data_IF_538915159780
#
_entry.id   IF_538915159780
#
_cell.length_a   1.000
_cell.length_b   1.000
_cell.length_c   1.000
_cell.angle_alpha   90.00
_cell.angle_beta   90.00
_cell.angle_gamma   90.00
#
_symmetry.space_group_name_H-M   'P 1'
#
loop_
_entity.id
_entity.type
_entity.pdbx_description
1 polymer ?
#
# COMPACT_ATOMS: atom_id res chain seq x y z
N UNK A 1 33.76 22.49 12.67
CA UNK A 1 32.04 22.04 13.20
C UNK A 1 31.92 22.65 14.08
N UNK A 2 30.61 23.37 14.03
CA UNK A 2 29.97 24.65 15.07
C UNK A 2 29.39 23.44 16.00
N UNK A 3 29.80 22.79 17.28
CA UNK A 3 29.41 21.76 17.98
C UNK A 3 28.77 22.61 18.56
N UNK A 4 28.45 23.96 19.00
CA UNK A 4 26.89 24.44 19.26
C UNK A 4 26.10 24.40 18.37
N UNK A 5 25.82 25.04 17.04
CA UNK A 5 24.91 24.42 15.91
C UNK A 5 24.53 23.08 16.17
N UNK A 6 25.19 21.93 16.32
CA UNK A 6 25.02 20.28 16.32
C UNK A 6 24.33 20.12 17.59
N UNK A 7 24.57 20.52 18.71
CA UNK A 7 23.93 20.38 19.88
C UNK A 7 22.49 21.04 19.99
N UNK A 8 22.78 22.91 19.68
CA UNK A 8 20.88 23.16 19.37
C UNK A 8 20.32 22.91 18.48
N UNK A 9 20.60 21.77 17.61
CA UNK A 9 19.88 20.77 16.51
C UNK A 9 19.41 19.59 16.91
N UNK A 10 20.34 19.27 17.71
CA UNK A 10 19.52 17.88 18.19
C UNK A 10 18.89 18.22 19.81
N UNK A 11 18.95 19.53 20.73
CA UNK A 11 18.47 19.28 21.29
C UNK A 11 16.62 19.93 21.49
N UNK A 12 16.41 20.98 19.96
CA UNK A 12 15.29 20.61 19.42
C UNK A 12 14.73 19.54 19.04
N UNK A 13 15.27 18.85 18.64
CA UNK A 13 14.38 17.61 17.85
C UNK A 13 14.33 16.48 19.16
N UNK A 14 14.95 16.19 19.93
CA UNK A 14 15.14 16.02 21.24
C UNK A 14 13.75 16.44 22.06
N UNK A 15 13.90 17.70 21.81
CA UNK A 15 12.58 18.34 22.79
C UNK A 15 11.12 17.67 21.99
N UNK A 16 11.36 18.14 20.71
CA UNK A 16 10.00 17.75 19.84
C UNK A 16 9.89 16.54 20.15
N UNK A 17 10.29 15.96 19.75
CA UNK A 17 10.21 13.94 20.47
C UNK A 17 9.15 13.79 21.59
N UNK A 18 9.96 14.66 22.82
CA UNK A 18 9.20 14.29 24.03
C UNK A 18 7.91 14.81 24.18
N UNK A 19 7.88 16.12 23.53
CA UNK A 19 6.52 16.74 23.38
C UNK A 19 5.62 15.85 23.01
N UNK A 20 5.87 14.98 21.69
CA UNK A 20 4.90 14.26 20.76
C UNK A 20 5.07 13.14 21.33
N UNK A 21 6.10 12.63 22.06
CA UNK A 21 5.83 11.17 22.77
C UNK A 21 4.50 11.43 23.75
N UNK A 22 4.74 12.67 24.99
CA UNK A 22 3.55 12.82 25.84
C UNK A 22 2.67 13.42 25.32
N UNK A 23 2.39 13.92 24.37
CA UNK A 23 1.12 13.83 23.57
C UNK A 23 0.20 12.64 22.87
N UNK A 24 1.30 11.84 22.40
CA UNK A 24 1.01 10.37 22.00
C UNK A 24 0.59 9.22 23.25
N UNK A 25 1.39 9.71 24.52
CA UNK A 25 0.87 8.89 25.23
C UNK A 25 -0.52 9.40 26.40
N UNK A 26 -0.56 10.67 26.10
CA UNK A 26 -2.25 11.21 26.51
C UNK A 26 -3.38 10.89 25.64
N UNK A 27 -2.67 10.92 24.13
CA UNK A 27 -4.00 10.45 23.19
C UNK A 27 -4.52 9.35 23.16
N UNK A 28 -3.53 8.33 23.17
CA UNK A 28 -3.96 6.88 23.61
C UNK A 28 -4.83 6.25 24.48
N UNK A 29 -4.85 7.14 25.53
CA UNK A 29 -5.32 6.91 26.36
C UNK A 29 -7.02 7.42 26.61
N UNK A 30 -7.23 8.18 25.86
CA UNK A 30 -8.38 8.66 25.33
C UNK A 30 -9.36 8.08 25.38
N UNK A 31 -10.26 8.00 25.64
CA UNK A 31 -11.73 6.73 24.70
C UNK A 31 -12.51 7.19 23.80
N UNK A 32 -12.26 8.24 23.44
CA UNK A 32 -12.26 8.87 21.81
C UNK A 32 -11.48 8.52 20.80
N UNK A 33 -10.38 8.45 21.07
CA UNK A 33 -9.46 7.70 20.43
C UNK A 33 -9.01 6.70 20.14
N UNK A 34 -9.51 5.76 21.05
CA UNK A 34 -9.08 4.54 20.87
C UNK A 34 -9.13 3.59 19.71
N UNK A 35 -10.39 4.08 19.17
CA UNK A 35 -10.62 3.86 17.26
C UNK A 35 -9.72 3.86 16.18
N UNK A 36 -8.99 4.98 16.55
CA UNK A 36 -7.79 5.64 15.66
C UNK A 36 -6.48 4.49 15.97
N UNK A 37 -5.99 4.36 17.52
CA UNK A 37 -4.78 3.42 17.86
C UNK A 37 -5.23 2.37 18.40
N UNK A 38 -6.54 1.53 18.16
CA UNK A 38 -6.25 0.59 18.33
C UNK A 38 -7.63 -0.27 17.68
N UNK A 39 -7.48 0.28 16.09
CA UNK A 39 -8.59 0.31 15.17
C UNK A 39 -8.53 -1.41 14.81
N UNK A 40 -7.36 -2.33 14.85
CA UNK A 40 -7.10 -3.79 14.93
C UNK A 40 -7.47 -4.47 15.79
N UNK A 41 -7.84 -4.10 17.22
CA UNK A 41 -8.69 -4.86 17.99
C UNK A 41 -10.02 -4.56 18.12
N UNK A 42 -10.71 -3.50 17.68
CA UNK A 42 -12.06 -3.36 17.72
C UNK A 42 -12.73 -4.43 15.95
N UNK A 43 -11.73 -4.57 15.30
CA UNK A 43 -12.52 -5.48 14.43
C UNK A 43 -12.24 -6.85 14.63
N UNK A 44 -11.60 -7.48 15.91
CA UNK A 44 -11.53 -8.75 15.95
C UNK A 44 -11.95 -9.13 17.35
N UNK A 45 -12.31 -8.09 18.24
CA UNK A 45 -13.73 -8.11 19.50
C UNK A 45 -14.67 -6.54 19.33
N UNK A 46 -15.79 -6.50 19.54
CA UNK A 46 -16.24 -5.58 19.78
C UNK A 46 -16.39 -5.38 21.48
N UNK A 47 -14.95 -4.41 21.88
CA UNK A 47 -15.16 -3.90 23.18
C UNK A 47 -16.74 -3.13 23.72
N UNK A 48 -16.95 -3.81 24.52
CA UNK A 48 -18.37 -3.16 25.55
C UNK A 48 -17.70 -1.89 26.14
N UNK A 49 -18.31 -0.81 25.59
CA UNK A 49 -17.62 1.05 25.64
C UNK A 49 -18.74 1.15 27.18
N UNK A 50 -18.62 0.84 28.49
CA UNK A 50 -18.82 2.08 29.27
C UNK A 50 -17.68 2.11 30.32
N UNK A 51 -17.24 3.20 29.76
CA UNK A 51 -16.17 4.08 31.21
C UNK A 51 -15.99 5.52 31.60
N UNK A 52 -16.43 6.08 32.47
CA UNK A 52 -16.12 7.66 31.98
C UNK A 52 -14.63 7.83 31.86
N UNK A 53 -14.75 9.28 31.32
CA UNK A 53 -13.76 9.96 31.15
C UNK A 53 -12.99 10.34 32.86
N UNK A 54 -11.96 9.88 33.37
CA UNK A 54 -11.07 10.18 34.48
C UNK A 54 -9.85 11.20 34.26
N UNK A 55 -9.71 12.07 35.13
CA UNK A 55 -8.74 12.95 34.81
C UNK A 55 -7.82 12.43 35.05
N UNK A 56 -7.18 11.43 35.89
CA UNK A 56 -5.72 10.77 36.45
C UNK A 56 -5.17 10.16 35.17
N UNK A 57 -6.07 9.97 33.76
CA UNK A 57 -5.32 9.41 32.66
C UNK A 57 -4.52 10.97 31.73
N UNK A 58 -4.70 11.67 32.23
CA UNK A 58 -3.54 12.81 31.93
C UNK A 58 -2.24 12.69 32.06
N UNK A 59 -1.63 11.60 32.72
CA UNK A 59 -0.34 11.80 33.53
C UNK A 59 0.42 10.95 32.30
N UNK A 60 1.35 11.12 31.29
CA UNK A 60 2.84 10.69 30.47
C UNK A 60 3.46 9.61 30.70
N UNK A 61 2.62 8.09 30.66
CA UNK A 61 3.53 7.10 31.21
C UNK A 61 4.45 6.37 30.28
N UNK A 62 5.68 5.95 30.48
CA UNK A 62 6.63 5.71 29.39
C UNK A 62 6.00 3.87 29.36
N UNK A 63 5.56 2.99 30.22
CA UNK A 63 4.92 2.12 30.11
C UNK A 63 4.52 1.63 29.09
N UNK A 64 4.04 1.55 27.83
CA UNK A 64 3.69 1.24 26.87
C UNK A 64 5.41 0.95 26.26
N UNK A 65 6.20 1.71 26.11
CA UNK A 65 7.75 1.27 25.26
C UNK A 65 8.27 0.39 26.05
N UNK A 66 7.99 -0.25 26.99
CA UNK A 66 8.77 -0.98 27.91
C UNK A 66 7.67 -2.42 27.55
N UNK A 67 6.62 -2.12 27.27
CA UNK A 67 5.66 -3.64 26.84
C UNK A 67 5.90 -3.67 25.31
N UNK A 68 6.14 -2.70 24.51
CA UNK A 68 6.47 -2.84 23.20
C UNK A 68 7.85 -3.66 22.96
N UNK A 69 8.69 -3.09 23.78
CA UNK A 69 10.13 -3.24 23.76
C UNK A 69 10.00 -5.38 24.36
N UNK A 70 9.42 -5.64 25.09
CA UNK A 70 9.00 -7.02 25.67
C UNK A 70 8.25 -7.87 24.55
N UNK A 71 7.79 -7.08 23.72
CA UNK A 71 6.93 -8.10 22.66
C UNK A 71 7.48 -9.18 22.16
N UNK A 72 7.00 -10.52 22.34
CA UNK A 72 7.68 -11.58 21.47
C UNK A 72 7.68 -11.97 20.03
N UNK A 73 8.30 -12.18 19.57
CA UNK A 73 8.15 -12.38 18.14
C UNK A 73 7.03 -12.96 18.00
N UNK A 74 6.32 -13.70 18.53
CA UNK A 74 5.14 -14.82 18.44
C UNK A 74 3.80 -13.99 18.41
N UNK A 75 4.14 -12.40 19.98
CA UNK A 75 2.88 -11.88 19.53
C UNK A 75 3.01 -10.91 18.35
N UNK A 76 4.07 -10.72 17.87
CA UNK A 76 4.90 -9.80 16.90
C UNK A 76 4.01 -10.12 15.56
N UNK A 77 4.34 -11.82 14.86
CA UNK A 77 3.95 -12.18 14.14
C UNK A 77 1.99 -12.66 14.08
N UNK A 78 1.32 -12.84 15.23
CA UNK A 78 0.21 -12.91 15.46
C UNK A 78 -0.69 -11.76 15.05
N UNK A 79 0.32 -10.73 15.87
CA UNK A 79 -0.69 -9.38 15.68
C UNK A 79 -0.29 -8.67 13.88
N UNK A 80 0.51 -8.80 13.97
CA UNK A 80 1.11 -7.99 12.30
C UNK A 80 1.36 -8.76 10.86
N UNK A 81 1.67 -10.30 11.55
CA UNK A 81 2.22 -11.04 9.84
C UNK A 81 3.56 -11.14 9.70
N UNK A 82 3.85 -11.52 8.71
CA UNK A 82 5.61 -12.22 9.17
C UNK A 82 6.17 -11.01 8.05
N UNK A 83 5.56 -10.03 7.55
CA UNK A 83 6.02 -8.64 7.26
C UNK A 83 6.67 -7.77 8.10
N UNK A 84 5.30 -7.97 9.13
CA UNK A 84 6.42 -6.86 10.02
C UNK A 84 7.08 -7.18 11.83
N UNK A 85 7.55 -8.87 11.42
CA UNK A 85 8.60 -9.56 12.06
C UNK A 85 9.64 -8.79 11.28
N UNK A 86 9.64 -9.11 9.55
CA UNK A 86 10.76 -8.85 8.85
C UNK A 86 11.56 -7.81 9.49
N UNK A 87 10.68 -6.82 9.16
CA UNK A 87 10.88 -5.31 9.58
C UNK A 87 11.80 -5.11 10.32
N UNK A 88 10.96 -5.47 11.47
CA UNK A 88 11.63 -5.28 13.10
C UNK A 88 12.79 -5.94 13.00
N UNK A 89 12.79 -6.94 12.36
CA UNK A 89 14.32 -8.00 12.45
C UNK A 89 15.37 -6.95 11.91
N UNK A 90 14.81 -6.04 10.53
CA UNK A 90 16.15 -5.72 9.88
C UNK A 90 16.23 -4.13 10.89
N UNK A 91 15.43 -3.80 11.30
CA UNK A 91 15.68 -2.83 12.24
C UNK A 91 16.37 -2.72 13.58
N UNK A 92 16.57 -4.48 14.33
CA UNK A 92 17.03 -5.02 15.39
C UNK A 92 18.29 -5.81 14.90
N UNK A 93 18.56 -5.71 12.97
CA UNK A 93 19.93 -6.56 12.75
C UNK A 93 20.21 -4.73 12.63
N UNK A 94 20.21 -3.51 12.10
CA UNK A 94 21.04 -2.33 11.59
C UNK A 94 21.17 -2.11 12.64
N UNK A 95 20.62 -1.95 14.38
CA UNK A 95 20.77 -0.98 15.69
C UNK A 95 22.17 -2.07 15.71
N UNK A 96 21.93 -3.25 15.40
CA UNK A 96 23.46 -4.50 16.25
C UNK A 96 24.86 -4.16 15.06
N UNK A 97 24.59 -4.07 13.98
CA UNK A 97 25.92 -3.72 12.78
C UNK A 97 26.09 -2.21 13.17
N UNK A 98 25.51 -0.71 13.93
CA UNK A 98 25.76 -0.07 13.86
C UNK A 98 26.40 0.42 15.22
N UNK A 99 25.88 -0.27 16.29
CA UNK A 99 26.58 -0.41 17.26
C UNK A 99 28.18 -1.06 16.94
N UNK A 100 28.20 -2.00 16.90
CA UNK A 100 29.60 -2.69 16.34
C UNK A 100 30.72 -1.16 15.36
N UNK A 101 29.97 -0.75 14.31
CA UNK A 101 30.61 0.14 13.84
C UNK A 101 31.14 1.41 14.47
N UNK A 102 30.09 1.89 15.00
CA UNK A 102 30.24 2.69 16.11
C UNK A 102 31.33 2.31 16.81
N UNK A 103 31.55 1.33 17.63
CA UNK A 103 32.44 0.83 18.21
C UNK A 103 33.85 1.23 17.63
N UNK A 104 33.86 0.70 16.27
CA UNK A 104 35.18 0.72 14.98
C UNK A 104 35.70 1.94 15.34
N UNK A 105 34.70 2.91 14.96
CA UNK A 105 34.77 4.08 14.21
C UNK A 105 35.38 4.71 16.00
N UNK A 106 34.79 4.61 16.94
CA UNK A 106 35.35 5.29 18.26
C UNK A 106 36.79 5.15 18.89
N UNK A 107 37.08 3.78 18.61
CA UNK A 107 38.42 3.25 19.37
C UNK A 107 39.74 3.00 18.11
N UNK A 108 39.14 3.09 16.94
CA UNK A 108 40.36 3.18 15.70
C UNK A 108 39.82 4.29 14.60
N UNK A 109 39.06 4.76 14.46
CA UNK A 109 38.87 5.42 13.03
C UNK A 109 39.12 7.65 14.09
N UNK A 110 38.11 7.38 15.11
CA UNK A 110 38.81 8.52 16.14
C UNK A 110 39.95 8.87 16.34
N UNK A 111 40.61 8.12 16.90
CA UNK A 111 42.60 8.43 17.53
C UNK A 111 42.88 8.18 15.44
N UNK A 112 42.72 6.90 14.86
CA UNK A 112 43.69 7.96 13.30
C UNK A 112 43.08 8.83 12.79
N UNK A 113 41.60 9.38 13.20
CA UNK A 113 41.82 10.78 12.27
C UNK A 113 42.32 11.95 13.16
N UNK A 114 42.58 11.78 14.47
CA UNK A 114 43.09 13.27 15.57
C UNK A 114 44.60 12.61 15.15
N UNK A 115 45.00 11.66 15.04
CA UNK A 115 46.64 11.43 14.40
C UNK A 115 47.04 11.48 13.16
N UNK A 116 45.81 11.44 12.06
CA UNK A 116 46.48 11.26 10.50
C UNK A 116 46.80 12.72 10.28
N UNK A 117 48.15 12.80 9.65
CA UNK A 117 48.88 13.95 9.08
C UNK A 117 48.28 13.61 7.40
N UNK A 118 48.21 14.45 6.58
CA UNK A 118 47.41 14.58 5.20
C UNK A 118 47.92 13.60 4.26
N UNK A 119 47.14 12.46 3.93
CA UNK A 119 47.45 11.39 3.22
C UNK A 119 46.85 11.85 1.81
N UNK A 120 47.91 11.40 0.71
CA UNK A 120 47.96 11.70 -0.77
C UNK A 120 47.19 10.75 -1.12
N UNK A 121 46.09 10.95 -2.08
CA UNK A 121 44.63 10.22 -2.47
C UNK A 121 45.55 8.68 -3.40
N UNK A 122 45.59 7.91 -3.18
CA UNK A 122 46.26 6.64 -3.51
C UNK A 122 45.15 6.52 -4.31
N UNK A 123 45.40 6.23 -5.65
CA UNK A 123 44.10 5.73 -6.99
C UNK A 123 43.31 4.76 -6.23
N UNK A 124 42.14 4.61 -6.47
CA UNK A 124 41.06 3.38 -6.45
C UNK A 124 41.50 3.02 -7.91
N UNK A 125 42.03 1.81 -7.95
CA UNK A 125 41.87 1.06 -9.00
C UNK A 125 42.50 0.07 -9.00
N UNK A 126 41.98 -0.91 -8.99
CA UNK A 126 41.67 -2.56 -9.54
C UNK A 126 40.59 -3.57 -8.82
N UNK A 127 40.00 -3.08 -7.70
CA UNK A 127 39.00 -4.06 -7.27
C UNK A 127 37.75 -3.90 -7.83
N UNK A 128 37.19 -2.40 -8.11
CA UNK A 128 35.84 -1.91 -9.21
C UNK A 128 35.83 -2.75 -10.57
N UNK A 129 36.95 -2.86 -11.24
CA UNK A 129 36.95 -4.06 -12.18
C UNK A 129 36.79 -5.23 -12.23
N UNK A 130 37.24 -6.06 -11.41
CA UNK A 130 37.15 -7.54 -11.53
C UNK A 130 35.43 -7.70 -10.62
N UNK A 131 35.03 -6.92 -9.89
CA UNK A 131 33.84 -6.49 -9.74
C UNK A 131 32.49 -6.72 -10.63
N UNK A 132 32.69 -6.02 -11.52
CA UNK A 132 32.16 -5.47 -12.50
C UNK A 132 31.69 -6.55 -13.38
N UNK A 133 33.24 -7.27 -13.76
CA UNK A 133 33.56 -8.54 -14.53
C UNK A 133 32.89 -10.15 -13.99
N UNK A 134 32.26 -9.87 -12.44
CA UNK A 134 31.90 -10.53 -11.69
C UNK A 134 30.36 -10.84 -11.97
N UNK A 135 29.91 -9.77 -11.70
CA UNK A 135 28.09 -9.11 -11.92
C UNK A 135 27.58 -9.53 -13.38
N UNK A 136 28.93 -8.99 -14.78
CA UNK A 136 28.46 -9.49 -15.85
C UNK A 136 28.49 -10.64 -15.77
N UNK A 137 28.59 -11.57 -15.63
CA UNK A 137 28.98 -13.18 -15.78
C UNK A 137 27.78 -13.21 -15.25
N UNK A 138 27.60 -13.12 -13.92
CA UNK A 138 26.15 -13.38 -13.70
C UNK A 138 25.10 -13.15 -13.98
N UNK A 139 25.01 -11.69 -14.31
CA UNK A 139 23.49 -11.47 -15.11
C UNK A 139 23.69 -12.07 -16.02
N UNK A 140 24.90 -12.31 -17.22
CA UNK A 140 24.52 -13.32 -18.25
C UNK A 140 24.11 -14.41 -18.07
N UNK A 141 24.67 -15.55 -17.03
CA UNK A 141 24.43 -16.88 -16.92
C UNK A 141 22.59 -16.45 -16.46
N UNK A 142 22.14 -15.89 -15.86
CA UNK A 142 20.85 -15.57 -15.57
C UNK A 142 20.04 -15.20 -16.55
N UNK A 143 20.23 -14.36 -17.75
CA UNK A 143 19.62 -14.18 -18.58
C UNK A 143 19.77 -15.29 -19.85
N UNK A 144 20.59 -15.85 -19.92
CA UNK A 144 20.71 -17.53 -20.55
C UNK A 144 20.07 -18.43 -19.68
N UNK A 145 20.22 -18.60 -18.58
CA UNK A 145 19.45 -19.59 -18.28
C UNK A 145 18.17 -19.31 -17.40
N UNK A 146 17.55 -18.30 -17.67
CA UNK A 146 16.16 -17.96 -17.34
C UNK A 146 15.62 -18.41 -18.39
N UNK A 147 14.02 -18.94 -18.12
CA UNK A 147 13.14 -19.52 -19.00
C UNK A 147 12.61 -18.59 -19.63
N UNK A 148 12.04 -18.70 -21.16
CA UNK A 148 11.07 -17.66 -22.05
C UNK A 148 10.57 -16.80 -21.19
N UNK A 149 10.65 -15.45 -20.72
CA UNK A 149 9.79 -14.34 -20.30
C UNK A 149 9.40 -13.62 -21.60
N UNK A 150 7.98 -13.02 -21.45
CA UNK A 150 7.85 -12.31 -22.31
C UNK A 150 8.04 -10.65 -22.65
N UNK A 151 8.73 -10.26 -21.73
CA UNK A 151 9.64 -9.27 -21.46
C UNK A 151 11.12 -9.33 -22.29
N UNK A 152 11.36 -11.04 -22.88
CA UNK A 152 12.22 -10.85 -23.76
C UNK A 152 12.12 -10.54 -25.08
N UNK A 153 10.54 -10.81 -25.49
CA UNK A 153 10.53 -10.38 -27.04
C UNK A 153 9.06 -9.14 -26.35
N UNK A 154 8.86 -8.31 -25.87
CA UNK A 154 8.10 -7.42 -26.22
C UNK A 154 8.81 -5.87 -26.20
N UNK A 155 8.80 -4.81 -26.72
CA UNK A 155 9.73 -4.03 -27.00
C UNK A 155 8.74 -2.96 -26.61
N UNK A 156 8.83 -1.46 -25.80
CA UNK A 156 8.43 -0.62 -25.17
C UNK A 156 8.26 0.89 -26.35
N UNK A 157 7.07 0.76 -27.27
CA UNK A 157 7.62 1.84 -28.43
C UNK A 157 6.67 2.91 -27.72
N UNK A 158 7.18 4.59 -28.04
CA UNK A 158 6.95 5.23 -27.37
C UNK A 158 7.10 6.86 -28.79
N UNK A 159 6.91 7.27 -28.61
CA UNK A 159 6.20 8.73 -29.46
C UNK A 159 5.79 8.43 -30.89
N UNK A 160 5.02 7.60 -31.08
CA UNK A 160 4.40 6.80 -32.43
C UNK A 160 4.06 8.21 -33.20
N UNK A 161 4.65 9.11 -34.08
CA UNK A 161 3.70 9.64 -35.00
C UNK A 161 2.45 9.34 -35.25
N UNK A 162 1.82 10.66 -35.36
CA UNK A 162 0.12 10.75 -35.86
C UNK A 162 0.36 11.10 -37.12
N UNK A 163 -0.86 10.45 -37.98
CA UNK A 163 -0.76 10.64 -39.11
C UNK A 163 -2.44 10.72 -39.26
N UNK A 164 -2.94 11.86 -40.27
CA UNK A 164 -4.68 11.88 -40.91
C UNK A 164 -5.58 10.78 -40.91
N UNK A 165 -4.82 10.14 -41.60
CA UNK A 165 -5.66 8.90 -42.41
C UNK A 165 -5.44 8.02 -41.79
N UNK A 166 -5.08 7.07 -40.44
CA UNK A 166 -4.81 5.94 -40.03
C UNK A 166 -4.67 6.15 -38.29
N UNK A 167 -5.38 5.43 -38.06
CA UNK A 167 -4.84 5.10 -36.26
C UNK A 167 -3.74 4.95 -35.82
N UNK A 168 -3.06 5.35 -34.94
CA UNK A 168 -1.91 4.84 -33.98
C UNK A 168 -1.38 3.11 -34.28
N UNK A 169 -2.34 2.56 -34.00
CA UNK A 169 -2.70 1.23 -34.42
C UNK A 169 -2.15 0.49 -35.17
N UNK A 170 -3.33 1.29 -36.10
CA UNK A 170 -2.66 1.25 -37.94
C UNK A 170 -1.34 1.69 -38.40
N UNK A 171 -0.68 2.17 -37.91
CA UNK A 171 0.42 3.49 -38.11
C UNK A 171 1.69 1.80 -37.33
N UNK A 172 1.59 1.71 -36.48
CA UNK A 172 2.45 0.74 -36.36
C UNK A 172 2.65 -0.54 -36.71
N UNK A 173 1.18 -1.21 -36.62
CA UNK A 173 0.80 -2.11 -37.44
C UNK A 173 2.08 -2.61 -39.19
N UNK A 174 1.49 -1.67 -39.78
CA UNK A 174 2.04 -1.02 -41.37
C UNK A 174 3.37 -1.04 -41.39
N UNK A 175 4.04 -0.03 -39.76
CA UNK A 175 5.83 -0.11 -40.12
C UNK A 175 6.10 -1.47 -40.02
N UNK A 176 6.22 -2.09 -38.70
CA UNK A 176 6.18 -3.50 -38.46
C UNK A 176 6.28 -4.76 -39.43
N UNK A 177 4.87 -4.36 -39.85
CA UNK A 177 5.05 -5.50 -41.11
C UNK A 177 5.62 -5.46 -42.21
N UNK A 178 5.48 -4.21 -42.45
CA UNK A 178 6.86 -3.75 -43.88
C UNK A 178 8.02 -3.81 -43.83
N UNK A 179 8.89 -3.45 -42.73
CA UNK A 179 10.10 -3.45 -41.99
C UNK A 179 10.70 -4.77 -41.54
N UNK A 180 9.57 -5.05 -40.37
CA UNK A 180 10.37 -6.57 -39.67
C UNK A 180 9.21 -8.02 -40.20
N UNK A 181 9.03 -7.85 -41.44
CA UNK A 181 7.94 -9.33 -41.46
C UNK A 181 7.75 -10.23 -41.02
N UNK A 182 9.19 -10.87 -40.73
CA UNK A 182 9.30 -12.39 -39.86
C UNK A 182 9.40 -11.90 -38.78
N UNK A 183 9.56 -11.03 -37.85
CA UNK A 183 9.92 -10.92 -36.32
C UNK A 183 8.45 -10.26 -35.66
N UNK A 184 7.92 -9.55 -36.26
CA UNK A 184 6.35 -8.80 -35.69
C UNK A 184 5.62 -10.10 -35.79
N UNK A 185 5.19 -9.90 -34.40
CA UNK A 185 3.57 -10.87 -34.04
C UNK A 185 2.31 -10.48 -33.82
N UNK A 186 2.40 -9.40 -33.02
CA UNK A 186 1.64 -8.34 -32.84
C UNK A 186 2.05 -7.07 -32.03
N UNK A 187 1.22 -5.99 -31.43
CA UNK A 187 1.26 -5.19 -30.99
C UNK A 187 0.06 -4.38 -29.95
N UNK A 188 0.10 -4.30 -28.78
CA UNK A 188 -0.74 -3.62 -27.89
C UNK A 188 -0.58 -1.99 -27.66
N UNK A 189 -1.89 -1.24 -27.77
CA UNK A 189 -1.60 -0.01 -27.49
C UNK A 189 -2.23 0.24 -25.65
N UNK A 190 -1.05 1.41 -26.02
CA UNK A 190 -1.36 1.43 -24.22
C UNK A 190 -1.82 3.19 -24.38
N UNK A 191 -3.19 3.17 -23.55
CA UNK A 191 -4.10 4.03 -23.27
C UNK A 191 -4.06 5.06 -22.11
N UNK A 192 -3.84 6.24 -21.44
CA UNK A 192 -3.91 6.91 -20.40
C UNK A 192 -5.77 6.77 -19.92
N UNK A 193 -5.72 5.75 -18.74
CA UNK A 193 -6.44 5.20 -17.97
C UNK A 193 -7.36 6.36 -17.08
N UNK A 194 -6.14 7.47 -16.98
CA UNK A 194 -6.97 8.13 -15.59
C UNK A 194 -8.01 8.76 -15.40
N UNK A 195 -8.94 9.14 -16.69
CA UNK A 195 -10.49 9.27 -16.84
C UNK A 195 -11.28 8.23 -16.57
N UNK A 196 -11.14 6.89 -16.86
CA UNK A 196 -11.41 5.83 -16.39
C UNK A 196 -11.26 5.44 -15.33
N UNK A 197 -9.97 5.45 -14.85
CA UNK A 197 -9.45 5.37 -13.59
C UNK A 197 -10.63 6.47 -12.34
N UNK A 198 -10.61 7.26 -12.79
CA UNK A 198 -11.35 8.32 -12.08
C UNK A 198 -12.87 7.54 -11.84
N UNK A 199 -13.41 7.65 -13.20
CA UNK A 199 -15.06 7.02 -13.10
C UNK A 199 -14.74 5.86 -12.52
N UNK A 200 -14.32 5.10 -12.54
CA UNK A 200 -14.39 3.99 -11.72
C UNK A 200 -14.18 3.85 -10.21
N UNK A 201 -13.47 4.96 -9.49
CA UNK A 201 -13.57 5.08 -8.33
C UNK A 201 -14.34 6.00 -7.41
N UNK A 202 -14.92 6.92 -8.62
CA UNK A 202 -16.36 7.60 -8.39
C UNK A 202 -17.18 6.76 -8.11
N UNK A 203 -17.84 5.42 -9.12
CA UNK A 203 -18.40 4.48 -8.95
C UNK A 203 -18.47 3.62 -7.21
N UNK A 204 -17.25 3.03 -7.22
CA UNK A 204 -16.94 2.60 -6.23
C UNK A 204 -17.37 3.03 -5.01
N UNK A 205 -16.83 4.58 -4.73
CA UNK A 205 -17.55 5.43 -4.05
C UNK A 205 -18.81 5.91 -3.59
N UNK A 206 -19.95 6.19 -4.90
CA UNK A 206 -21.08 6.06 -4.27
C UNK A 206 -21.88 4.25 -4.18
N UNK A 207 -21.34 3.38 -4.88
CA UNK A 207 -21.85 2.08 -4.18
C UNK A 207 -21.64 1.92 -2.49
N UNK A 208 -20.35 2.30 -2.17
CA UNK A 208 -20.02 2.26 -0.66
C UNK A 208 -20.98 3.43 0.07
N UNK A 209 -21.67 4.53 -0.53
CA UNK A 209 -22.50 5.37 0.11
C UNK A 209 -23.98 4.56 0.10
N UNK A 210 -23.87 4.29 -1.08
CA UNK A 210 -25.76 3.16 -1.23
C UNK A 210 -25.49 2.62 -0.22
N UNK A 211 -24.53 1.30 0.12
CA UNK A 211 -24.85 0.56 0.96
C UNK A 211 -24.25 1.12 2.30
N UNK A 212 -23.78 2.00 2.86
CA UNK A 212 -24.16 2.78 4.18
C UNK A 212 -25.70 3.32 4.33
N UNK A 213 -26.29 3.66 3.37
CA UNK A 213 -28.16 4.28 3.11
C UNK A 213 -28.77 3.02 3.65
N UNK A 214 -28.46 2.12 2.87
CA UNK A 214 -29.12 0.62 3.26
C UNK A 214 -28.97 0.07 3.98
N UNK A 215 -27.39 0.14 4.62
CA UNK A 215 -27.38 -0.32 6.55
C UNK A 215 -28.33 0.38 7.39
N UNK A 216 -28.61 1.77 6.60
CA UNK A 216 -28.90 2.51 8.01
C UNK A 216 -30.50 2.57 7.89
N UNK A 217 -31.15 2.56 6.79
CA UNK A 217 -32.61 2.22 6.18
C UNK A 217 -32.96 1.24 6.81
N UNK A 218 -32.21 -0.26 6.95
CA UNK A 218 -32.18 -1.56 8.26
C UNK A 218 -32.61 -1.44 9.54
N UNK A 219 -31.57 -0.37 10.06
CA UNK A 219 -31.45 0.00 11.49
C UNK A 219 -32.24 1.17 12.16
N UNK A 220 -33.37 1.51 10.90
CA UNK A 220 -34.09 2.89 11.54
C UNK A 220 -35.55 2.35 12.22
N UNK A 221 -35.46 1.83 12.72
CA UNK A 221 -36.47 1.39 13.52
C UNK A 221 -36.18 1.87 15.32
N UNK A 222 -35.55 2.90 14.98
CA UNK A 222 -35.28 3.41 16.86
C UNK A 222 -36.29 5.38 16.53
N UNK A 223 -37.05 5.47 17.15
CA UNK A 223 -37.10 6.97 17.42
C UNK A 223 -36.90 7.80 18.10
N UNK A 224 -36.53 9.16 17.49
CA UNK A 224 -35.71 10.03 18.32
C UNK A 224 -36.77 10.48 19.58
N UNK A 225 -36.37 10.19 20.66
CA UNK A 225 -37.19 10.65 21.60
C UNK A 225 -37.23 12.27 22.22
N UNK A 226 -36.44 12.89 21.32
CA UNK A 226 -36.84 14.49 21.84
C UNK A 226 -36.93 15.70 20.64
N UNK A 227 -37.30 14.86 19.81
CA UNK A 227 -38.15 15.80 18.73
C UNK A 227 -39.51 15.16 18.03
N UNK A 228 -40.14 15.56 18.41
CA UNK A 228 -41.85 14.89 18.51
C UNK A 228 -42.66 14.95 17.30
N UNK A 229 -41.71 15.13 15.89
CA UNK A 229 -42.12 15.36 14.38
C UNK A 229 -41.33 14.11 13.89
N UNK A 230 -42.30 13.28 13.06
CA UNK A 230 -41.69 12.41 11.94
C UNK A 230 -41.31 13.58 10.48
N UNK A 231 -40.71 12.95 10.46
CA UNK A 231 -39.82 13.47 8.98
C UNK A 231 -40.05 12.39 7.67
N UNK A 232 -41.03 12.95 6.75
CA UNK A 232 -41.82 11.94 6.06
C UNK A 232 -40.13 11.45 5.53
N UNK A 233 -40.30 10.18 5.70
CA UNK A 233 -39.44 8.94 5.18
C UNK A 233 -38.90 9.13 3.79
N UNK A 234 -38.37 8.82 2.90
CA UNK A 234 -37.92 9.52 1.91
C UNK A 234 -38.27 7.53 1.38
N UNK A 235 -39.56 7.72 0.55
CA UNK A 235 -39.88 6.54 -0.10
C UNK A 235 -38.88 5.91 -1.03
N UNK A 236 -37.77 4.73 -0.82
CA UNK A 236 -36.83 4.21 -1.17
C UNK A 236 -38.11 3.73 -2.55
N UNK A 237 -37.70 3.88 -3.57
CA UNK A 237 -38.69 2.74 -5.01
C UNK A 237 -37.99 1.62 -4.79
N UNK A 238 -38.92 0.69 -4.46
CA UNK A 238 -38.80 -0.14 -4.44
C UNK A 238 -38.47 -1.01 -6.00
N UNK A 239 -37.21 -1.12 -6.45
CA UNK A 239 -36.83 -2.12 -7.58
C UNK A 239 -37.08 -3.48 -7.52
N UNK A 240 -38.51 -3.61 -7.37
CA UNK A 240 -39.52 -4.98 -7.58
C UNK A 240 -39.33 -5.31 -9.25
N UNK A 241 -38.03 -5.87 -9.21
CA UNK A 241 -37.54 -6.17 -10.22
C UNK A 241 -39.13 -6.89 -11.34
N UNK A 242 -39.48 -6.32 -12.46
CA UNK A 242 -40.01 -6.21 -13.34
C UNK A 242 -39.22 -7.15 -14.67
N UNK A 243 -38.92 -8.97 -14.31
CA UNK A 243 -38.72 -9.68 -15.49
C UNK A 243 -39.57 -9.56 -16.21
N UNK A 244 -39.01 -9.29 -17.44
CA UNK A 244 -39.84 -9.48 -18.71
C UNK A 244 -39.50 -10.69 -19.03
N UNK A 245 -40.70 -11.45 -18.68
CA UNK A 245 -41.32 -12.67 -18.64
C UNK A 245 -41.31 -12.86 -20.67
N UNK A 246 -40.25 -13.32 -20.93
CA UNK A 246 -40.27 -13.42 -22.79
C UNK A 246 -41.43 -14.73 -22.83
N UNK A 247 -42.98 -14.34 -22.95
CA UNK A 247 -43.90 -15.80 -23.41
C UNK A 247 -43.41 -16.02 -24.79
N UNK A 248 -42.78 -16.79 -24.75
CA UNK A 248 -42.79 -17.75 -25.82
C UNK A 248 -43.87 -18.44 -26.12
N UNK A 249 -45.21 -18.33 -27.04
CA UNK A 249 -46.09 -19.02 -26.99
C UNK A 249 -45.84 -20.16 -28.02
N UNK A 250 -46.13 -21.45 -27.53
CA UNK A 250 -45.79 -22.69 -28.77
C UNK A 250 -47.10 -23.43 -27.69
N UNK A 251 -48.18 -23.41 -28.35
CA UNK A 251 -49.06 -23.95 -27.78
C UNK A 251 -49.17 -25.24 -28.83
N UNK A 252 -49.43 -26.72 -28.45
CA UNK A 252 -48.88 -27.97 -28.29
C UNK A 252 -50.77 -28.11 -29.27
N UNK A 253 -50.71 -28.32 -30.34
CA UNK A 253 -52.01 -28.64 -30.84
C UNK A 253 -51.64 -30.22 -31.26
N UNK A 254 -52.24 -31.72 -30.80
CA UNK A 254 -52.65 -32.65 -31.10
C UNK A 254 -53.77 -32.87 -32.03
N UNK A 255 -53.79 -33.93 -32.88
CA UNK A 255 -54.76 -34.71 -33.51
C UNK A 255 -53.99 -36.16 -33.93
N UNK A 256 -54.03 -37.22 -32.79
CA UNK A 256 -54.95 -38.13 -33.69
C UNK A 256 -54.51 -39.00 -34.92
N UNK A 257 -54.22 -40.06 -35.07
CA UNK A 257 -54.32 -41.11 -35.43
C UNK A 257 -54.28 -41.44 -37.19
N UNK A 258 -53.98 -42.58 -37.25
CA UNK A 258 -53.81 -43.43 -38.88
C UNK A 258 -53.21 -42.59 -40.39
N UNK A 259 -52.75 -43.45 -41.01
CA UNK A 259 -52.82 -44.86 -41.56
C UNK A 259 -51.89 -45.34 -42.58
N UNK A 260 -51.44 -46.54 -42.56
CA UNK A 260 -50.38 -47.22 -43.36
C UNK A 260 -49.20 -46.76 -43.59
#
# INVERSE_FOLDING_TARGET
>A
MDIGALLTSAGINIAICVVLLSLYSILRKQPSNVSVYFMRRLISEPVKHSDPFRFERLVPSASWIVRAWQATNEEILAAGGVDALVFLRIVVFSIRVFIIAAMICVFLLLPVNYYGQEMQHKQIHSESLEEYKNITKMRLAHITGSPVNPSHFTVLVRSIPCSQNHSYSKSVEDFFSTYYPASYVSHQMVYRAGRVDKLMKDAEKMYRMLKTIESQTKKSYMPCCLCGKSTHSFEALNNDAESVEIKTSSDELQPSQREK
#
